data_IF_442850172359
#
_entry.id   IF_442850172359
#
_cell.length_a   1.000
_cell.length_b   1.000
_cell.length_c   1.000
_cell.angle_alpha   90.00
_cell.angle_beta   90.00
_cell.angle_gamma   90.00
#
_symmetry.space_group_name_H-M   'P 1'
#
loop_
_entity.id
_entity.type
_entity.pdbx_description
1 polymer ?
#
# COMPACT_ATOMS: atom_id res chain seq x y z
N UNK A 1 18.37 11.17 -24.09
CA UNK A 1 19.33 9.73 -24.13
C UNK A 1 18.26 8.91 -23.52
N UNK A 2 18.58 7.79 -23.92
CA UNK A 2 17.86 6.40 -22.85
C UNK A 2 18.95 5.94 -21.70
N UNK A 3 18.37 5.82 -20.20
CA UNK A 3 18.38 5.22 -18.76
C UNK A 3 18.31 3.77 -19.28
N UNK A 4 19.36 2.73 -19.41
CA UNK A 4 18.95 1.25 -19.16
C UNK A 4 19.21 1.01 -17.63
N UNK A 5 18.31 0.11 -17.49
CA UNK A 5 17.97 -0.50 -16.23
C UNK A 5 17.76 -2.13 -16.41
N UNK A 6 18.92 -2.67 -15.33
CA UNK A 6 18.66 -4.40 -15.14
C UNK A 6 18.08 -4.29 -14.16
N UNK A 7 17.06 -5.26 -14.12
CA UNK A 7 16.12 -5.89 -13.25
C UNK A 7 16.43 -7.32 -12.95
N UNK A 8 16.11 -7.10 -11.74
CA UNK A 8 16.24 -9.28 -11.35
C UNK A 8 15.06 -9.55 -11.17
N UNK A 9 14.80 -10.93 -11.32
CA UNK A 9 13.93 -11.34 -10.66
C UNK A 9 12.90 -11.41 -9.03
N UNK A 10 14.00 -11.32 -8.35
CA UNK A 10 13.96 -10.79 -6.96
C UNK A 10 13.34 -9.39 -6.80
N UNK A 11 13.54 -8.74 -7.91
CA UNK A 11 13.47 -7.16 -7.63
C UNK A 11 11.48 -7.03 -7.99
N UNK A 12 10.77 -8.27 -8.23
CA UNK A 12 9.57 -8.40 -8.56
C UNK A 12 8.82 -8.30 -7.00
N UNK A 13 9.07 -8.79 -6.07
CA UNK A 13 9.01 -8.97 -4.67
C UNK A 13 9.19 -7.30 -4.01
N UNK A 14 9.34 -6.28 -4.45
CA UNK A 14 9.80 -5.25 -3.92
C UNK A 14 9.25 -3.74 -3.93
N UNK A 15 8.92 -2.84 -3.60
CA UNK A 15 8.35 -1.84 -4.39
C UNK A 15 6.96 -1.55 -3.48
N UNK A 16 6.24 -0.11 -3.57
CA UNK A 16 5.10 0.16 -2.81
C UNK A 16 3.98 -0.52 -3.34
N UNK A 17 3.81 -1.13 -4.56
CA UNK A 17 2.87 -1.81 -5.56
C UNK A 17 2.93 -3.73 -5.54
N UNK A 18 3.59 -3.95 -4.05
CA UNK A 18 3.94 -5.52 -3.72
C UNK A 18 2.49 -5.32 -3.87
N UNK A 19 1.78 -6.62 -4.22
CA UNK A 19 0.41 -7.26 -4.22
C UNK A 19 0.52 -8.60 -2.74
N UNK A 20 0.06 -8.24 -1.44
CA UNK A 20 0.28 -8.91 -0.61
C UNK A 20 -0.83 -9.19 0.01
N UNK A 21 -1.13 -10.87 -0.38
CA UNK A 21 -2.62 -11.03 0.11
C UNK A 21 -2.45 -13.13 0.87
N UNK A 22 -3.43 -13.96 0.69
CA UNK A 22 -3.21 -15.54 0.80
C UNK A 22 -2.47 -16.20 -0.19
N UNK A 23 -3.17 -15.63 -1.95
CA UNK A 23 -2.63 -16.01 -2.97
C UNK A 23 -0.80 -15.56 -3.42
N UNK A 24 -0.50 -14.65 -2.66
CA UNK A 24 0.69 -13.52 -3.30
C UNK A 24 1.54 -13.34 -1.50
N UNK A 25 2.03 -14.64 -0.98
CA UNK A 25 2.47 -14.20 0.64
C UNK A 25 3.92 -13.39 0.07
N UNK A 26 4.45 -12.73 1.10
CA UNK A 26 5.59 -12.10 1.06
C UNK A 26 6.80 -12.90 0.92
N UNK A 27 8.01 -12.63 -0.13
CA UNK A 27 8.56 -13.45 -0.25
C UNK A 27 9.93 -13.00 0.33
N UNK A 28 10.08 -11.72 0.80
CA UNK A 28 11.35 -11.04 1.65
C UNK A 28 10.31 -10.46 2.65
N UNK A 29 11.15 -10.36 3.90
CA UNK A 29 10.64 -10.02 4.78
C UNK A 29 11.58 -8.66 5.74
N UNK A 30 13.16 -8.72 4.34
CA UNK A 30 13.62 -8.14 4.98
C UNK A 30 13.69 -6.51 4.89
N UNK A 31 13.30 -5.41 6.22
CA UNK A 31 13.18 -4.24 5.77
C UNK A 31 14.25 -3.61 6.89
N UNK A 32 15.11 -2.88 5.74
CA UNK A 32 16.26 -2.19 6.91
C UNK A 32 15.81 -0.36 6.89
N UNK A 33 14.86 0.03 6.17
CA UNK A 33 14.41 1.52 6.00
C UNK A 33 13.24 1.95 7.09
N UNK A 34 12.97 1.16 8.50
CA UNK A 34 12.08 1.45 9.09
C UNK A 34 12.33 2.63 9.98
N UNK A 35 11.51 3.73 10.48
CA UNK A 35 11.37 4.72 11.43
C UNK A 35 10.03 4.64 12.23
N UNK A 36 10.16 4.68 13.28
CA UNK A 36 9.00 4.95 14.91
C UNK A 36 8.15 6.39 13.82
N UNK A 37 6.93 6.20 14.45
CA UNK A 37 6.13 7.10 14.30
C UNK A 37 6.04 8.35 15.22
N UNK A 38 5.92 9.69 15.13
CA UNK A 38 5.91 10.70 16.37
C UNK A 38 5.27 10.02 17.27
N UNK A 39 6.09 10.09 18.75
CA UNK A 39 5.10 9.89 20.32
C UNK A 39 4.91 8.34 20.24
N UNK A 40 5.33 7.22 19.52
CA UNK A 40 4.96 5.96 18.91
C UNK A 40 6.29 5.34 18.99
N UNK A 41 5.98 3.68 19.40
CA UNK A 41 6.46 2.39 19.18
C UNK A 41 6.03 1.96 17.83
N UNK A 42 5.73 2.36 17.20
CA UNK A 42 4.68 1.88 15.62
C UNK A 42 5.51 2.61 14.52
N UNK A 43 6.34 1.66 14.21
CA UNK A 43 7.33 1.40 12.80
C UNK A 43 6.44 1.32 11.59
N UNK A 44 7.15 2.20 10.55
CA UNK A 44 6.52 2.28 8.84
C UNK A 44 7.60 2.44 8.42
N UNK A 45 7.62 2.15 7.07
CA UNK A 45 8.97 2.77 6.30
C UNK A 45 9.23 3.91 6.42
N UNK A 46 10.56 4.62 6.28
CA UNK A 46 10.81 6.05 6.22
C UNK A 46 10.00 6.62 5.60
N UNK A 47 9.83 6.76 4.17
CA UNK A 47 9.38 7.39 3.59
C UNK A 47 7.88 7.75 3.41
N UNK A 48 7.08 6.34 3.97
CA UNK A 48 5.82 6.74 4.48
C UNK A 48 5.28 7.08 5.97
N UNK A 49 6.60 7.23 6.94
CA UNK A 49 6.20 7.85 7.97
C UNK A 49 6.06 9.38 7.52
N UNK A 50 6.75 10.11 6.99
CA UNK A 50 6.62 11.31 6.60
C UNK A 50 5.35 11.75 6.47
N UNK A 51 5.09 10.99 5.09
CA UNK A 51 3.85 10.67 4.26
C UNK A 51 2.70 10.97 5.24
N UNK A 52 2.49 10.09 6.38
CA UNK A 52 1.46 9.73 7.42
C UNK A 52 1.23 11.10 8.15
N UNK A 53 2.24 11.48 8.61
CA UNK A 53 2.69 13.09 9.70
C UNK A 53 2.22 13.97 8.87
N UNK A 54 2.46 14.17 8.00
CA UNK A 54 2.34 15.53 6.90
C UNK A 54 0.51 15.56 7.14
N UNK A 55 -0.10 14.31 6.43
CA UNK A 55 -1.78 14.21 6.40
C UNK A 55 -2.23 14.11 7.78
N UNK A 56 -1.86 13.93 8.83
CA UNK A 56 -2.06 14.24 10.56
C UNK A 56 -2.15 15.39 10.81
N UNK A 57 -1.18 16.06 10.56
CA UNK A 57 -0.66 17.54 10.78
C UNK A 57 -2.06 18.11 9.72
N UNK A 58 -2.31 17.94 8.40
CA UNK A 58 -2.91 18.80 7.41
C UNK A 58 -4.12 18.92 8.12
N UNK A 59 -4.62 18.10 8.86
CA UNK A 59 -6.33 18.23 9.40
C UNK A 59 -6.20 18.19 10.60
N UNK A 60 -5.63 18.66 11.81
CA UNK A 60 -4.76 18.80 12.93
C UNK A 60 -5.36 17.13 13.77
N UNK A 61 -5.18 16.09 13.42
CA UNK A 61 -5.70 15.29 14.12
C UNK A 61 -4.75 14.35 14.94
N UNK A 62 -3.61 14.95 14.98
CA UNK A 62 -2.86 14.49 16.23
C UNK A 62 -3.50 14.62 17.77
N UNK A 63 -3.30 13.52 18.36
CA UNK A 63 -4.42 13.39 19.28
C UNK A 63 -5.31 12.74 19.43
N UNK A 64 -6.70 12.91 18.27
CA UNK A 64 -7.24 12.49 17.83
C UNK A 64 -7.73 11.32 17.01
N UNK A 65 -6.81 10.48 16.24
CA UNK A 65 -6.56 10.10 15.05
C UNK A 65 -5.27 9.15 16.11
N UNK A 66 -5.14 7.81 16.51
CA UNK A 66 -4.02 7.18 17.02
C UNK A 66 -3.51 5.98 16.06
N UNK A 67 -2.42 5.60 16.30
CA UNK A 67 -1.27 4.75 15.50
C UNK A 67 -1.48 3.35 16.37
N UNK A 68 -2.44 2.60 15.89
CA UNK A 68 -2.65 1.30 16.38
C UNK A 68 -1.69 -0.03 15.85
N UNK A 69 -1.71 -0.15 14.94
CA UNK A 69 -0.53 -1.21 14.33
C UNK A 69 0.23 -1.08 12.36
N UNK A 70 1.55 -0.58 13.15
CA UNK A 70 2.21 -0.41 11.99
C UNK A 70 3.08 -1.95 10.90
N UNK A 71 4.39 -1.83 10.95
CA UNK A 71 5.03 -2.87 10.66
C UNK A 71 5.09 -3.98 11.97
N UNK A 72 4.61 -5.28 11.31
CA UNK A 72 4.72 -6.34 11.84
C UNK A 72 5.62 -7.34 11.63
N UNK A 73 6.49 -7.89 12.45
CA UNK A 73 7.55 -9.14 12.22
C UNK A 73 6.44 -10.19 11.94
N UNK A 74 7.25 -11.22 11.16
CA UNK A 74 6.90 -12.91 11.17
C UNK A 74 6.18 -13.15 12.21
N UNK A 75 7.03 -12.97 13.28
CA UNK A 75 6.95 -13.85 14.83
C UNK A 75 5.76 -12.91 15.32
N UNK A 76 5.40 -11.66 15.32
CA UNK A 76 4.31 -11.49 15.93
C UNK A 76 2.81 -11.47 14.82
N UNK A 77 2.87 -11.65 13.90
CA UNK A 77 1.89 -11.86 13.14
C UNK A 77 1.32 -13.43 13.38
N UNK A 78 2.36 -13.93 13.10
CA UNK A 78 2.25 -15.78 14.56
C UNK A 78 1.32 -15.34 15.24
N UNK A 79 1.55 -15.10 16.70
CA UNK A 79 1.07 -14.74 17.59
C UNK A 79 -0.43 -13.94 17.54
N UNK A 80 -0.42 -13.03 17.07
CA UNK A 80 -1.47 -12.40 16.84
C UNK A 80 -2.32 -13.26 16.35
N UNK A 81 -2.11 -14.45 15.07
CA UNK A 81 -2.95 -15.50 14.63
C UNK A 81 -3.61 -16.45 15.86
N UNK A 82 -2.54 -16.54 16.39
CA UNK A 82 -3.05 -17.82 17.27
C UNK A 82 -3.85 -17.46 18.47
N UNK A 83 -3.55 -16.30 18.73
CA UNK A 83 -4.03 -15.25 19.98
C UNK A 83 -5.69 -15.33 19.27
N UNK A 84 -5.67 -15.10 18.14
CA UNK A 84 -6.82 -14.60 17.52
C UNK A 84 -7.85 -16.24 17.05
N UNK A 85 -7.56 -17.21 17.02
CA UNK A 85 -7.52 -18.34 16.65
C UNK A 85 -8.69 -18.79 18.33
N UNK A 86 -7.85 -18.80 19.81
CA UNK A 86 -7.90 -19.02 20.89
C UNK A 86 -8.98 -18.32 21.57
N UNK A 87 -8.77 -16.98 20.74
CA UNK A 87 -10.12 -16.12 21.72
C UNK A 87 -11.15 -15.99 20.74
N UNK A 88 -11.20 -15.79 19.42
CA UNK A 88 -12.21 -15.48 18.51
C UNK A 88 -12.28 -16.75 17.61
N UNK A 89 -11.88 -17.50 17.80
CA UNK A 89 -11.93 -18.71 16.63
C UNK A 89 -11.27 -18.71 15.47
N UNK A 90 -11.70 -19.89 14.67
CA UNK A 90 -11.02 -20.17 13.48
C UNK A 90 -11.45 -19.28 12.21
N UNK A 91 -12.84 -18.89 12.03
CA UNK A 91 -13.89 -18.14 11.40
C UNK A 91 -13.64 -16.77 11.39
N UNK A 92 -13.41 -16.16 12.13
CA UNK A 92 -13.42 -14.40 12.49
C UNK A 92 -11.94 -14.48 12.39
N UNK A 93 -11.09 -15.27 12.92
CA UNK A 93 -9.34 -14.69 12.04
C UNK A 93 -9.39 -15.01 10.64
N UNK A 94 -9.66 -15.97 10.21
CA UNK A 94 -9.29 -15.59 8.40
C UNK A 94 -10.02 -14.95 7.80
N UNK A 95 -10.71 -14.00 8.56
CA UNK A 95 -11.84 -12.81 8.23
C UNK A 95 -10.93 -11.63 8.35
N UNK A 96 -10.68 -11.60 9.79
CA UNK A 96 -9.91 -10.31 10.00
C UNK A 96 -8.21 -10.61 10.02
N UNK A 97 -7.86 -11.23 10.44
CA UNK A 97 -6.15 -11.46 10.53
C UNK A 97 -5.73 -12.03 9.64
N UNK A 98 -4.29 -11.52 8.71
CA UNK A 98 -3.89 -12.28 7.47
C UNK A 98 -3.06 -13.44 7.90
N UNK A 99 -3.20 -14.79 6.82
CA UNK A 99 -2.02 -15.39 7.71
C UNK A 99 -0.71 -15.00 7.59
N UNK A 100 0.21 -15.80 8.82
CA UNK A 100 1.55 -15.19 8.57
C UNK A 100 2.11 -15.18 7.52
N UNK A 101 2.86 -14.46 7.12
CA UNK A 101 3.31 -13.97 6.01
C UNK A 101 2.57 -13.40 4.25
N UNK A 102 0.90 -13.53 4.77
CA UNK A 102 0.53 -13.25 3.66
C UNK A 102 -0.41 -11.58 4.30
N UNK A 103 0.67 -11.40 5.35
CA UNK A 103 -0.16 -9.68 6.22
C UNK A 103 0.80 -8.57 5.30
N UNK A 104 0.08 -7.26 4.85
CA UNK A 104 0.81 -6.13 4.12
C UNK A 104 1.53 -5.55 5.53
N UNK A 105 0.99 -5.72 7.32
CA UNK A 105 1.70 -5.44 7.41
C UNK A 105 3.70 -5.62 7.55
N UNK A 106 3.85 -6.70 7.34
CA UNK A 106 5.04 -7.20 6.95
C UNK A 106 5.91 -6.27 5.91
N UNK A 107 5.47 -5.30 5.43
CA UNK A 107 6.02 -4.55 4.18
C UNK A 107 6.20 -3.36 4.57
N UNK A 108 5.87 -2.66 6.12
CA UNK A 108 5.84 -1.43 6.47
C UNK A 108 4.95 -0.62 5.57
N UNK A 109 4.32 -0.93 4.27
CA UNK A 109 3.41 0.15 4.20
C UNK A 109 1.98 -0.10 4.41
N UNK A 110 1.58 -0.88 5.60
CA UNK A 110 0.32 -0.99 5.90
C UNK A 110 -0.13 -0.31 7.58
N UNK A 111 -1.17 0.52 7.60
CA UNK A 111 -1.21 0.99 8.93
C UNK A 111 -2.77 0.78 9.70
N UNK A 112 -2.90 0.74 10.80
CA UNK A 112 -3.86 0.29 11.53
C UNK A 112 -4.41 1.57 11.74
N UNK A 113 -5.32 2.54 12.04
CA UNK A 113 -5.53 3.83 12.53
C UNK A 113 -6.64 3.48 13.77
N UNK A 114 -7.00 3.97 14.68
CA UNK A 114 -8.04 4.22 15.62
C UNK A 114 -8.50 5.64 15.54
N UNK A 115 -9.68 5.87 15.95
CA UNK A 115 -9.77 7.21 16.81
C UNK A 115 -9.89 6.80 18.21
N UNK A 116 -9.12 8.02 19.06
CA UNK A 116 -8.48 7.97 19.95
C UNK A 116 -9.96 7.89 20.89
N UNK A 117 -9.78 6.69 21.72
CA UNK A 117 -10.74 6.51 22.99
C UNK A 117 -10.25 6.05 24.53
N UNK A 118 -10.64 6.25 25.12
CA UNK A 118 -10.15 5.19 26.99
C UNK A 118 -9.78 3.60 26.09
N UNK A 119 -10.70 2.92 25.80
CA UNK A 119 -10.39 1.66 25.02
C UNK A 119 -10.01 1.50 23.85
N UNK A 120 -9.28 0.58 22.88
CA UNK A 120 -9.06 0.72 22.28
C UNK A 120 -8.84 -0.98 21.08
N UNK A 121 -9.95 -1.37 20.65
CA UNK A 121 -9.31 -2.51 19.78
C UNK A 121 -8.63 -2.92 19.22
N UNK A 122 -7.65 -3.81 19.58
CA UNK A 122 -6.19 -4.03 18.80
C UNK A 122 -6.29 -4.57 17.21
N UNK A 123 -7.50 -5.65 17.35
CA UNK A 123 -8.08 -6.11 15.71
C UNK A 123 -8.81 -5.43 14.73
N UNK A 124 -9.94 -4.74 15.65
CA UNK A 124 -10.61 -4.16 14.96
C UNK A 124 -11.05 -2.72 15.54
N UNK A 125 -9.89 -1.77 15.60
CA UNK A 125 -10.07 -0.14 16.28
C UNK A 125 -11.28 0.13 15.36
N UNK A 126 -12.00 1.22 15.95
CA UNK A 126 -12.69 2.12 15.72
C UNK A 126 -12.16 3.13 14.77
N UNK A 127 -12.63 3.11 13.63
CA UNK A 127 -12.46 4.43 12.58
C UNK A 127 -13.41 4.50 11.59
N UNK A 128 -14.29 5.76 11.85
CA UNK A 128 -15.60 5.82 11.21
C UNK A 128 -15.76 6.32 10.31
N UNK A 129 -16.58 6.51 9.30
CA UNK A 129 -17.08 7.23 7.79
C UNK A 129 -17.52 8.18 8.20
N UNK A 130 -17.16 9.03 9.22
CA UNK A 130 -17.66 10.75 10.22
C UNK A 130 -16.28 11.12 10.23
N UNK A 131 -16.40 12.50 10.48
CA UNK A 131 -15.69 13.27 11.20
C UNK A 131 -13.94 13.09 10.94
N UNK A 132 -12.77 13.72 11.78
CA UNK A 132 -11.82 13.14 11.63
C UNK A 132 -11.59 11.84 10.52
N UNK A 133 -11.78 11.26 10.66
CA UNK A 133 -11.57 9.92 10.23
C UNK A 133 -11.86 10.07 8.73
N UNK A 134 -13.09 10.17 8.23
CA UNK A 134 -13.63 10.16 7.16
C UNK A 134 -12.50 11.37 6.34
N UNK A 135 -12.48 12.38 7.25
CA UNK A 135 -11.45 14.01 6.69
C UNK A 135 -9.65 13.55 6.34
N UNK A 136 -9.31 11.89 7.35
CA UNK A 136 -8.26 11.36 7.02
C UNK A 136 -8.33 10.72 5.46
N UNK A 137 -9.46 9.74 5.66
CA UNK A 137 -9.74 9.09 4.50
C UNK A 137 -9.80 9.43 3.17
N UNK A 138 -10.68 10.67 2.90
CA UNK A 138 -10.41 11.35 1.58
C UNK A 138 -9.12 11.98 1.48
N UNK A 139 -8.77 12.50 2.32
CA UNK A 139 -7.69 13.15 2.14
C UNK A 139 -5.86 11.90 1.79
N UNK A 140 -5.83 11.03 2.51
CA UNK A 140 -4.73 9.87 2.43
C UNK A 140 -4.62 9.45 0.90
N UNK A 141 -6.36 9.56 -0.05
CA UNK A 141 -5.50 9.25 -1.47
C UNK A 141 -4.73 9.79 -2.36
N UNK A 142 -4.98 11.56 -1.79
CA UNK A 142 -3.89 12.47 -2.77
C UNK A 142 -2.65 12.53 -2.06
N UNK A 143 -2.13 11.32 -0.99
CA UNK A 143 -0.95 11.25 -0.28
C UNK A 143 -0.51 10.04 -0.58
N UNK A 144 -1.34 8.98 -1.34
CA UNK A 144 -0.39 7.73 -1.91
C UNK A 144 -1.24 6.73 -0.84
N UNK A 145 -1.81 6.42 0.16
CA UNK A 145 -2.94 5.62 0.69
C UNK A 145 -4.13 5.27 0.64
N UNK A 146 -4.94 3.76 0.84
CA UNK A 146 -5.55 3.38 0.29
C UNK A 146 -6.32 2.73 1.27
N UNK A 147 -7.81 3.06 1.62
CA UNK A 147 -8.66 2.40 2.56
C UNK A 147 -8.44 0.32 1.79
N UNK A 148 -7.81 -0.25 2.43
CA UNK A 148 -7.32 -1.55 1.81
C UNK A 148 -8.84 -2.19 1.73
N UNK A 149 -9.79 -2.48 2.43
CA UNK A 149 -10.19 -3.47 2.66
C UNK A 149 -11.85 -3.10 2.69
N UNK A 150 -12.75 -2.75 1.69
CA UNK A 150 -13.77 -2.24 1.34
C UNK A 150 -14.92 -3.64 1.18
N UNK A 151 -15.72 -3.18 1.88
CA UNK A 151 -17.35 -4.60 2.02
C UNK A 151 -17.58 -5.01 0.94
N UNK A 152 -17.55 -4.22 -0.45
CA UNK A 152 -18.15 -5.03 -1.48
C UNK A 152 -16.87 -5.56 -2.53
N UNK A 153 -15.43 -5.36 -2.04
CA UNK A 153 -14.65 -6.06 -2.43
C UNK A 153 -14.03 -7.73 -1.76
N UNK A 154 -14.42 -8.09 -0.85
CA UNK A 154 -14.19 -9.02 0.49
C UNK A 154 -14.30 -10.62 -0.34
N UNK A 155 -14.83 -10.31 -1.24
CA UNK A 155 -14.68 -11.82 -2.36
C UNK A 155 -13.40 -11.99 -3.39
N UNK A 156 -12.59 -10.78 -3.49
CA UNK A 156 -11.88 -10.40 -4.30
C UNK A 156 -10.33 -10.69 -3.29
N UNK A 157 -10.40 -9.56 -2.14
CA UNK A 157 -9.54 -9.73 -0.83
C UNK A 157 -9.33 -10.63 -0.18
N UNK A 158 -10.63 -11.62 0.06
CA UNK A 158 -10.71 -12.50 1.32
C UNK A 158 -10.78 -12.13 2.57
N UNK A 159 -10.73 -10.89 2.54
CA UNK A 159 -10.36 -10.05 4.48
C UNK A 159 -11.76 -9.37 4.19
N UNK A 160 -12.63 -9.62 5.40
CA UNK A 160 -13.40 -8.19 5.10
C UNK A 160 -13.35 -7.29 5.55
N UNK A 161 -14.40 -6.18 5.81
CA UNK A 161 -14.68 -4.64 5.40
C UNK A 161 -13.09 -4.24 7.25
N UNK A 162 -12.03 -3.53 6.87
CA UNK A 162 -11.30 -2.99 7.65
C UNK A 162 -11.61 -1.53 7.49
N UNK A 163 -12.15 -0.75 7.95
CA UNK A 163 -12.12 0.54 8.20
C UNK A 163 -11.27 1.72 8.41
N UNK A 164 -10.49 0.97 9.14
CA UNK A 164 -9.10 1.09 10.14
C UNK A 164 -8.14 0.86 9.10
N UNK A 165 -7.79 0.20 8.12
CA UNK A 165 -6.34 -0.69 7.82
C UNK A 165 -6.59 0.31 6.12
N UNK A 166 -5.27 1.14 6.85
CA UNK A 166 -4.45 1.99 5.24
C UNK A 166 -3.63 1.40 4.41
N UNK A 167 -3.18 1.37 3.28
CA UNK A 167 -2.22 0.74 2.41
C UNK A 167 -1.30 1.92 1.68
N UNK A 168 -0.25 2.07 1.57
CA UNK A 168 0.81 3.22 0.94
C UNK A 168 0.72 2.07 -0.09
N UNK A 169 0.61 3.05 -1.57
CA UNK A 169 0.70 2.89 -2.69
C UNK A 169 1.73 3.50 -3.76
N UNK A 170 1.57 4.88 -3.46
CA UNK A 170 1.99 5.76 -3.79
C UNK A 170 1.17 6.80 -4.14
N UNK A 171 1.78 8.09 -5.23
CA UNK A 171 0.87 8.46 -5.92
C UNK A 171 1.39 8.29 -6.94
N UNK A 172 0.53 8.17 -8.17
CA UNK A 172 -0.67 8.32 -8.22
C UNK A 172 -2.00 7.55 -8.13
N UNK A 173 -1.13 5.87 -8.09
CA UNK A 173 -1.93 5.45 -7.79
C UNK A 173 -2.95 5.05 -6.91
N UNK A 174 -2.75 5.57 -5.16
CA UNK A 174 -4.15 5.78 -4.63
C UNK A 174 -5.10 6.09 -4.78
N UNK A 175 -4.72 7.32 -5.97
CA UNK A 175 -5.82 8.20 -6.55
C UNK A 175 -6.53 7.58 -7.89
N UNK A 176 -6.25 6.49 -8.78
CA UNK A 176 -6.23 6.39 -9.73
C UNK A 176 -7.49 4.96 -9.12
N UNK A 177 -7.12 4.80 -8.04
CA UNK A 177 -7.84 3.56 -7.37
C UNK A 177 -8.78 3.95 -7.37
N UNK A 178 -8.92 5.01 -6.22
CA UNK A 178 -10.30 5.25 -5.44
C UNK A 178 -11.16 5.46 -6.73
N UNK A 179 -10.97 6.24 -7.66
CA UNK A 179 -11.65 6.86 -9.05
C UNK A 179 -12.32 6.21 -9.93
N UNK A 180 -11.51 4.59 -9.63
CA UNK A 180 -11.90 3.59 -10.11
C UNK A 180 -12.91 2.53 -9.71
N UNK A 181 -12.46 3.03 -8.19
CA UNK A 181 -13.12 2.04 -7.16
C UNK A 181 -13.11 0.64 -7.20
N UNK A 182 -11.21 0.46 -7.91
CA UNK A 182 -10.77 -1.01 -7.07
C UNK A 182 -10.15 -1.18 -5.69
N UNK A 183 -10.33 -2.42 -5.87
CA UNK A 183 -9.33 -2.54 -4.25
C UNK A 183 -7.82 -2.61 -5.39
N UNK A 184 -6.48 -3.58 -4.30
CA UNK A 184 -5.31 -3.89 -4.97
C UNK A 184 -5.31 -4.40 -6.32
N UNK A 185 -5.74 -5.59 -5.86
CA UNK A 185 -6.20 -7.14 -6.88
C UNK A 185 -6.62 -6.62 -8.09
N UNK A 186 -7.85 -5.97 -8.04
CA UNK A 186 -7.81 -4.92 -9.90
C UNK A 186 -7.01 -4.35 -10.31
N UNK A 187 -6.57 -3.45 -9.44
CA UNK A 187 -5.57 -2.01 -10.19
C UNK A 187 -4.21 -3.16 -10.51
N UNK A 188 -3.80 -4.18 -9.81
CA UNK A 188 -2.77 -4.69 -10.76
C UNK A 188 -2.92 -5.95 -11.74
N UNK A 189 -4.73 -6.04 -11.95
CA UNK A 189 -4.98 -6.35 -13.32
C UNK A 189 -5.28 -5.50 -14.16
N UNK A 190 -5.91 -4.71 -13.89
CA UNK A 190 -6.02 -3.21 -14.96
C UNK A 190 -4.59 -2.49 -15.18
N UNK A 191 -3.61 -2.92 -14.76
CA UNK A 191 -2.33 -2.13 -14.91
C UNK A 191 -1.50 -2.88 -16.33
N UNK A 192 -1.99 -3.94 -15.83
CA UNK A 192 -1.35 -5.52 -16.66
C UNK A 192 -1.80 -4.89 -18.07
N UNK A 193 -3.07 -3.95 -18.27
CA UNK A 193 -3.28 -4.01 -20.05
C UNK A 193 -2.65 -3.00 -20.39
N UNK A 194 -1.70 -2.58 -19.98
CA UNK A 194 -0.89 -0.98 -20.52
C UNK A 194 0.77 -1.54 -20.27
N UNK A 195 1.35 -1.41 -21.48
CA UNK A 195 2.83 -1.45 -22.15
C UNK A 195 3.80 -0.43 -22.31
N UNK A 196 4.77 -0.51 -22.32
CA UNK A 196 5.45 0.79 -22.74
C UNK A 196 5.26 1.29 -23.98
N UNK A 197 4.62 0.96 -25.14
CA UNK A 197 4.04 1.44 -26.43
C UNK A 197 2.76 1.94 -25.97
N UNK A 198 1.69 1.16 -24.87
CA UNK A 198 0.69 1.69 -24.83
C UNK A 198 0.32 1.97 -23.09
N UNK A 199 1.37 3.66 -23.03
CA UNK A 199 0.79 3.40 -21.40
C UNK A 199 -0.37 4.19 -20.95
N UNK A 200 -0.96 3.80 -19.44
CA UNK A 200 -1.89 4.63 -19.10
C UNK A 200 -1.71 5.98 -18.61
N UNK A 201 -2.17 6.70 -19.23
CA UNK A 201 -2.18 8.65 -18.61
C UNK A 201 -3.03 8.80 -18.00
N UNK A 202 -2.62 9.17 -16.66
CA UNK A 202 -3.53 9.86 -15.56
C UNK A 202 -2.97 11.57 -15.74
N UNK A 203 -4.29 12.39 -15.39
CA UNK A 203 -3.65 13.85 -15.10
C UNK A 203 -4.37 14.21 -13.94
N UNK A 204 -4.02 14.42 -13.61
CA UNK A 204 -4.21 15.19 -11.95
C UNK A 204 -5.23 16.72 -12.05
N UNK A 205 -5.68 16.99 -10.78
CA UNK A 205 -6.00 18.41 -11.16
C UNK A 205 -5.30 20.10 -11.28
N UNK A 206 -4.23 19.47 -11.56
CA UNK A 206 -3.34 20.17 -12.03
C UNK A 206 -2.57 20.07 -13.30
N UNK A 207 -3.04 19.51 -13.88
CA UNK A 207 -2.95 18.78 -15.46
C UNK A 207 -1.27 18.51 -15.18
N UNK A 208 -0.61 17.93 -14.47
CA UNK A 208 0.42 17.37 -14.20
C UNK A 208 -0.08 15.88 -14.59
N UNK A 209 0.69 15.02 -15.33
CA UNK A 209 0.92 13.99 -16.26
C UNK A 209 1.60 13.23 -15.58
N UNK A 210 0.54 11.75 -15.81
CA UNK A 210 1.69 10.75 -15.04
C UNK A 210 1.48 9.63 -15.97
N UNK A 211 2.85 9.08 -16.52
CA UNK A 211 2.27 7.34 -17.84
C UNK A 211 3.38 6.91 -16.82
N UNK A 212 2.15 5.54 -16.76
CA UNK A 212 2.24 4.27 -16.31
C UNK A 212 2.21 3.06 -17.11
N UNK A 213 2.46 1.96 -16.53
CA UNK A 213 2.71 0.83 -17.76
C UNK A 213 3.24 0.05 -17.14
N UNK A 214 3.19 -1.36 -17.50
CA UNK A 214 3.78 -2.50 -16.64
C UNK A 214 4.41 -3.39 -17.52
N UNK A 215 5.22 -3.54 -16.53
CA UNK A 215 7.04 -4.96 -17.72
C UNK A 215 6.77 -6.15 -17.19
N UNK A 216 6.28 -6.82 -17.91
CA UNK A 216 6.36 -8.46 -17.14
C UNK A 216 7.87 -8.84 -17.17
N UNK A 217 8.45 -9.65 -15.92
CA UNK A 217 9.77 -10.20 -15.74
C UNK A 217 9.89 -11.12 -16.60
N UNK A 218 11.21 -11.25 -17.05
CA UNK A 218 11.77 -11.96 -18.12
C UNK A 218 12.41 -13.27 -17.10
N UNK A 219 12.80 -14.15 -17.65
CA UNK A 219 12.93 -15.59 -17.24
C UNK A 219 14.69 -15.45 -16.44
N UNK A 220 15.13 -14.63 -17.06
CA UNK A 220 16.80 -13.91 -16.46
C UNK A 220 16.91 -12.78 -15.78
N UNK A 221 17.24 -11.71 -16.82
CA UNK A 221 17.02 -10.75 -16.23
C UNK A 221 16.07 -9.90 -17.31
N UNK A 222 15.50 -8.77 -16.79
CA UNK A 222 14.24 -7.75 -17.56
C UNK A 222 14.91 -6.06 -17.85
N UNK A 223 15.09 -5.43 -19.36
CA UNK A 223 15.79 -4.45 -19.26
C UNK A 223 14.64 -3.44 -19.37
N UNK A 224 14.81 -2.50 -18.38
CA UNK A 224 13.97 -1.67 -18.59
C UNK A 224 14.29 -0.38 -19.28
N UNK A 225 13.83 0.33 -19.77
CA UNK A 225 14.39 2.44 -21.01
C UNK A 225 13.32 2.93 -20.51
N UNK A 226 14.46 3.91 -19.55
CA UNK A 226 13.30 5.16 -19.52
C UNK A 226 14.09 6.34 -19.91
N UNK A 227 13.31 7.37 -20.39
CA UNK A 227 13.77 8.25 -21.32
C UNK A 227 14.15 9.24 -20.79
N UNK A 228 15.77 10.02 -20.69
CA UNK A 228 16.02 10.96 -19.40
C UNK A 228 15.62 12.38 -19.11
N UNK A 229 15.47 12.96 -18.53
CA UNK A 229 15.19 14.10 -18.11
C UNK A 229 13.47 14.07 -17.47
N UNK A 230 12.77 12.73 -17.63
CA UNK A 230 11.72 12.31 -16.44
C UNK A 230 11.86 11.30 -15.12
N UNK A 231 11.23 12.25 -14.06
CA UNK A 231 11.28 11.27 -12.94
C UNK A 231 10.51 9.96 -12.88
N UNK A 232 10.96 9.40 -12.06
CA UNK A 232 10.41 7.82 -12.41
C UNK A 232 10.44 6.84 -10.97
N UNK A 233 9.24 6.06 -10.88
CA UNK A 233 8.87 5.62 -9.63
C UNK A 233 8.97 3.90 -10.19
N UNK A 234 9.57 2.68 -9.58
CA UNK A 234 9.53 1.73 -9.67
C UNK A 234 9.55 0.73 -8.89
N UNK A 235 8.29 -0.39 -9.15
CA UNK A 235 7.97 -1.35 -8.16
C UNK A 235 7.64 -2.64 -8.77
N UNK A 236 7.79 -3.65 -8.35
CA UNK A 236 7.35 -5.10 -8.59
C UNK A 236 6.25 -4.99 -8.17
N UNK A 237 5.07 -5.59 -8.51
CA UNK A 237 3.65 -6.30 -8.01
C UNK A 237 4.01 -7.88 -7.78
N UNK A 238 4.93 -8.06 -6.88
CA UNK A 238 4.61 -9.39 -6.14
C UNK A 238 4.42 -10.78 -7.10
N UNK A 239 4.08 -10.06 -8.02
CA UNK A 239 3.60 -11.89 -8.94
C UNK A 239 4.06 -12.02 -10.19
N UNK A 240 4.36 -10.90 -10.86
CA UNK A 240 4.90 -11.51 -12.24
C UNK A 240 5.79 -10.52 -12.92
N UNK A 241 5.73 -8.81 -12.68
CA UNK A 241 6.63 -8.17 -13.20
C UNK A 241 7.26 -6.68 -12.47
N UNK A 242 6.73 -5.76 -13.40
CA UNK A 242 7.14 -4.36 -12.77
C UNK A 242 6.36 -3.22 -13.09
N UNK A 243 5.51 -2.49 -12.79
CA UNK A 243 5.11 -1.62 -12.61
C UNK A 243 5.74 -0.07 -12.74
N UNK A 244 5.99 0.63 -13.80
CA UNK A 244 7.18 1.79 -13.81
C UNK A 244 5.87 3.32 -14.12
N UNK A 245 5.96 4.44 -13.14
CA UNK A 245 5.46 5.38 -13.12
C UNK A 245 6.79 6.79 -13.34
N UNK A 246 5.74 7.27 -15.06
CA UNK A 246 6.97 8.29 -15.35
C UNK A 246 6.31 9.64 -14.88
N UNK A 247 6.56 10.51 -14.26
CA UNK A 247 5.95 12.11 -14.43
C UNK A 247 7.38 12.99 -14.51
N UNK A 248 6.97 14.30 -14.77
CA UNK A 248 7.91 15.47 -15.23
C UNK A 248 8.50 15.25 -16.07
N UNK A 249 8.09 15.84 -17.22
CA UNK A 249 9.43 16.91 -18.54
C UNK A 249 9.54 17.65 -17.77
N UNK A 250 11.06 18.27 -17.77
CA UNK A 250 11.39 19.64 -17.66
C UNK A 250 11.30 19.82 -19.16
N UNK A 251 10.24 21.24 -18.87
CA UNK A 251 10.28 21.99 -20.25
C UNK A 251 11.64 22.16 -20.70
N UNK A 252 12.03 20.98 -22.15
CA UNK A 252 13.31 21.38 -22.64
C UNK A 252 13.09 22.96 -23.31
#
# INVERSE_FOLDING_TARGET
>A
MIREIILENKDIYKGNLILVNEYYPLKKFEINDLKPLEDSDIYLKNDVVDILEKIIKKISAKGKIVYVSGYRSLEEQKNIWNDSIRESGEEFTRKYVAIPGCSEHHTGLAIDLGLKKEEIDFICPDFPYDGICEEFRKLACDYGFIERYQKEKEEITKISKEPWHFRYLGYPHSKIIKEKGFCLEEYIDFIKEYDNEKKYIFKNSKEETFEIYFLPAKKDKTLLQIPEGLNYELSGNNVDGFIITLWGRENA
#
